data_IF_158930559201
#
_entry.id   IF_158930559201
#
_cell.length_a   1.000
_cell.length_b   1.000
_cell.length_c   1.000
_cell.angle_alpha   90.00
_cell.angle_beta   90.00
_cell.angle_gamma   90.00
#
_symmetry.space_group_name_H-M   'P 1'
#
loop_
_entity.id
_entity.type
_entity.pdbx_description
1 polymer ?
#
# COMPACT_ATOMS: atom_id res chain seq x y z
N UNK A 1 20.40 -18.14 -6.78
CA UNK A 1 18.90 -18.49 -6.68
C UNK A 1 17.84 -18.88 -5.62
N UNK A 2 18.87 -20.27 -5.05
CA UNK A 2 18.55 -20.56 -3.31
C UNK A 2 19.13 -19.78 -2.24
N UNK A 3 20.11 -19.12 -2.57
CA UNK A 3 20.73 -18.40 -1.70
C UNK A 3 20.47 -17.34 -1.02
N UNK A 4 19.90 -16.38 -2.47
CA UNK A 4 19.71 -15.18 -2.76
C UNK A 4 18.07 -14.95 -2.47
N UNK A 5 17.26 -15.74 -2.03
CA UNK A 5 16.24 -15.75 -1.22
C UNK A 5 16.39 -16.07 0.49
N UNK A 6 17.13 -16.81 0.85
CA UNK A 6 17.63 -16.90 2.06
C UNK A 6 17.75 -15.76 3.12
N UNK A 7 19.01 -14.89 2.07
CA UNK A 7 19.50 -13.19 2.25
C UNK A 7 18.09 -11.83 2.88
N UNK A 8 17.00 -12.36 1.35
CA UNK A 8 15.90 -11.55 1.83
C UNK A 8 15.16 -12.30 2.92
N UNK A 9 15.52 -13.14 2.96
CA UNK A 9 14.52 -13.35 5.09
C UNK A 9 15.39 -12.80 5.95
N UNK A 10 16.57 -13.39 5.90
CA UNK A 10 17.20 -12.48 6.97
C UNK A 10 17.12 -11.16 7.20
N UNK A 11 16.50 -10.02 6.57
CA UNK A 11 16.37 -9.16 6.71
C UNK A 11 15.06 -8.89 6.65
N UNK A 12 13.99 -9.82 6.93
CA UNK A 12 12.57 -9.40 7.90
C UNK A 12 13.18 -9.36 9.17
N UNK A 13 13.12 -7.82 9.36
CA UNK A 13 13.01 -7.26 10.84
C UNK A 13 11.57 -7.53 11.39
N UNK A 14 11.27 -8.31 12.18
CA UNK A 14 10.35 -8.94 13.08
C UNK A 14 10.45 -7.49 14.07
N UNK A 15 10.40 -6.03 13.62
CA UNK A 15 10.29 -4.93 14.95
C UNK A 15 8.98 -5.45 15.99
N UNK A 16 9.32 -5.29 16.99
CA UNK A 16 8.38 -5.76 17.97
C UNK A 16 6.99 -4.68 17.78
N UNK A 17 7.58 -3.35 17.62
CA UNK A 17 6.65 -2.47 17.80
C UNK A 17 5.68 -2.76 16.46
N UNK A 18 4.69 -2.82 16.51
CA UNK A 18 3.58 -2.23 15.51
C UNK A 18 3.49 -1.14 14.62
N UNK A 19 4.14 -1.36 13.79
CA UNK A 19 3.93 -0.42 12.60
C UNK A 19 2.02 0.03 12.39
N UNK A 20 2.00 1.51 13.03
CA UNK A 20 0.78 2.13 13.09
C UNK A 20 -0.51 1.94 11.51
N UNK A 21 -0.96 1.70 11.11
CA UNK A 21 -2.06 1.84 10.36
C UNK A 21 -3.36 2.28 10.09
N UNK A 22 -3.68 2.75 9.21
CA UNK A 22 -4.98 3.87 8.45
C UNK A 22 -5.62 2.91 7.22
N UNK A 23 -6.72 3.05 7.83
CA UNK A 23 -7.88 2.51 6.63
C UNK A 23 -7.94 3.93 5.94
N UNK A 24 -8.03 4.31 4.70
CA UNK A 24 -8.24 5.19 3.81
C UNK A 24 -9.46 4.62 2.59
N UNK A 25 -10.80 5.10 3.55
CA UNK A 25 -12.24 4.97 2.65
C UNK A 25 -12.68 6.26 2.65
N UNK A 26 -12.68 7.25 3.09
CA UNK A 26 -13.00 8.29 2.35
C UNK A 26 -12.30 9.00 1.25
N UNK A 27 -12.97 9.96 0.21
CA UNK A 27 -12.33 10.81 -0.67
C UNK A 27 -11.49 11.98 0.27
N UNK A 28 -11.92 12.30 0.67
CA UNK A 28 -11.37 13.61 1.25
C UNK A 28 -10.12 13.39 2.27
N UNK A 29 -9.95 12.02 2.46
CA UNK A 29 -8.14 12.01 3.03
C UNK A 29 -7.70 11.56 2.15
N UNK A 30 -7.64 11.37 0.71
CA UNK A 30 -6.46 11.25 -0.86
C UNK A 30 -6.14 12.37 -1.01
N UNK A 31 -5.77 13.79 -0.78
CA UNK A 31 -5.00 14.60 -0.88
C UNK A 31 -3.68 14.77 -0.23
N UNK A 32 -4.41 14.41 1.33
CA UNK A 32 -3.46 14.77 2.19
C UNK A 32 -2.41 13.02 2.53
N UNK A 33 -3.22 12.22 2.20
CA UNK A 33 -2.22 11.36 2.33
C UNK A 33 -1.62 10.66 1.20
N UNK A 34 -2.07 11.23 0.22
CA UNK A 34 -1.35 11.59 -1.40
C UNK A 34 -0.20 12.25 -1.23
N UNK A 35 -0.29 13.43 -0.56
CA UNK A 35 0.86 14.61 -0.74
C UNK A 35 1.97 14.07 0.36
N UNK A 36 1.62 13.09 1.46
CA UNK A 36 2.51 12.20 2.91
C UNK A 36 3.26 11.35 2.00
N UNK A 37 2.83 10.55 1.28
CA UNK A 37 3.40 9.38 0.38
C UNK A 37 4.20 9.68 -0.69
N UNK A 38 4.18 10.99 -1.39
CA UNK A 38 5.17 11.29 -2.48
C UNK A 38 6.43 12.38 -1.69
N UNK A 39 6.21 12.37 -0.40
CA UNK A 39 7.68 13.37 0.00
C UNK A 39 8.21 11.99 0.56
N UNK A 40 8.25 10.87 0.48
CA UNK A 40 8.58 9.69 1.20
C UNK A 40 9.99 9.37 -0.47
N UNK A 41 10.81 8.82 0.23
CA UNK A 41 11.97 8.38 -1.19
C UNK A 41 11.85 7.01 -1.50
N UNK A 42 11.24 5.71 -0.62
CA UNK A 42 11.27 4.24 -0.59
C UNK A 42 9.39 3.77 -0.64
N UNK A 43 8.72 3.39 -1.14
CA UNK A 43 7.35 2.65 -1.07
C UNK A 43 7.74 1.57 -0.80
N UNK A 44 6.89 0.98 0.02
CA UNK A 44 6.59 -0.69 -0.43
C UNK A 44 4.94 -0.83 -0.25
N UNK A 45 4.85 -1.47 -1.66
CA UNK A 45 3.55 -1.64 -2.35
C UNK A 45 2.69 -2.79 -2.37
N UNK A 46 1.72 -3.33 -1.60
CA UNK A 46 1.12 -4.46 -2.46
C UNK A 46 -0.44 -4.14 -2.29
N UNK A 47 -1.05 -4.91 -2.89
CA UNK A 47 -2.62 -5.27 -3.46
C UNK A 47 -3.30 -6.27 -3.49
N UNK A 48 -4.30 -6.70 -2.78
CA UNK A 48 -5.10 -7.56 -2.86
C UNK A 48 -6.74 -7.13 -3.86
N UNK A 49 -7.36 -8.51 -4.18
CA UNK A 49 -8.49 -8.58 -4.77
C UNK A 49 -9.16 -9.53 -5.12
N UNK A 50 -10.24 -9.60 -5.68
CA UNK A 50 -10.98 -10.81 -6.44
C UNK A 50 -11.28 -11.33 -7.54
N UNK A 51 -11.01 -13.11 -7.56
CA UNK A 51 -11.15 -13.15 -8.77
C UNK A 51 -9.75 -12.75 -9.79
N UNK A 52 -8.09 -13.08 -8.99
CA UNK A 52 -7.34 -12.11 -9.76
C UNK A 52 -6.76 -12.17 -11.20
N UNK A 53 -6.34 -11.94 -11.66
CA UNK A 53 -6.03 -10.99 -13.21
C UNK A 53 -6.80 -10.24 -13.52
N UNK A 54 -6.00 -9.83 -15.18
CA UNK A 54 -6.44 -8.88 -15.26
C UNK A 54 -8.18 -8.22 -15.78
N UNK A 55 -8.85 -9.20 -15.28
CA UNK A 55 -10.60 -9.02 -15.02
C UNK A 55 -11.06 -9.48 -13.82
N UNK A 56 -10.22 -9.39 -12.56
CA UNK A 56 -10.22 -9.09 -11.44
C UNK A 56 -10.95 -8.03 -11.22
N UNK A 57 -11.03 -8.22 -9.99
CA UNK A 57 -11.38 -6.87 -9.19
C UNK A 57 -10.62 -6.28 -7.91
N UNK A 58 -10.19 -5.59 -8.14
CA UNK A 58 -9.03 -4.75 -7.06
C UNK A 58 -9.54 -4.36 -6.13
N UNK A 59 -9.65 -4.97 -4.92
CA UNK A 59 -10.47 -4.46 -3.67
C UNK A 59 -9.72 -3.44 -2.29
N UNK A 60 -7.93 -3.50 -2.31
CA UNK A 60 -7.69 -3.13 -1.63
C UNK A 60 -6.38 -2.77 -2.70
N UNK A 61 -5.46 -1.31 -1.59
CA UNK A 61 -4.13 -1.17 -2.01
C UNK A 61 -2.88 -0.91 -0.77
N UNK A 62 -2.57 -1.20 -0.36
CA UNK A 62 -1.71 -1.26 0.61
C UNK A 62 -0.32 -0.92 0.44
N UNK A 63 -0.25 0.71 0.95
CA UNK A 63 0.77 1.24 0.99
C UNK A 63 2.00 1.40 2.07
N UNK A 64 2.93 1.04 2.11
CA UNK A 64 3.68 1.44 3.33
C UNK A 64 4.98 2.38 3.41
N UNK A 65 5.12 3.11 4.33
CA UNK A 65 6.37 3.90 4.42
C UNK A 65 7.27 3.57 5.57
N UNK A 66 8.59 3.75 6.14
CA UNK A 66 8.83 3.43 7.30
C UNK A 66 8.30 3.06 8.48
N UNK A 67 7.38 4.59 8.38
CA UNK A 67 6.76 4.57 9.64
C UNK A 67 5.74 4.52 9.81
N UNK A 68 4.34 4.42 9.23
CA UNK A 68 2.90 4.27 8.60
C UNK A 68 2.09 2.84 7.23
N UNK A 69 1.40 2.54 7.62
CA UNK A 69 1.26 1.58 6.42
C UNK A 69 -0.94 2.18 5.84
N UNK A 70 -1.19 2.61 4.51
CA UNK A 70 -1.78 3.41 4.72
C UNK A 70 -2.77 1.89 3.59
N UNK A 71 -3.96 1.58 3.93
CA UNK A 71 -4.79 1.03 3.28
C UNK A 71 -6.02 1.47 3.09
N UNK A 72 -5.71 1.63 1.25
CA UNK A 72 -6.83 2.69 0.45
C UNK A 72 -7.70 1.00 -0.27
N UNK A 73 -9.08 1.49 0.62
CA UNK A 73 -10.35 0.32 0.21
C UNK A 73 -10.62 1.03 -1.03
N UNK A 74 -10.29 0.39 -1.80
CA UNK A 74 -10.79 0.49 -3.27
C UNK A 74 -11.77 0.04 -3.67
N UNK A 75 -12.87 -0.65 -2.95
CA UNK A 75 -14.33 -0.88 -3.06
C UNK A 75 -14.87 0.48 -2.55
N UNK A 76 -14.64 1.09 -1.53
CA UNK A 76 -15.26 2.23 -1.48
C UNK A 76 -14.64 3.21 -1.84
N UNK A 77 -13.96 3.59 -2.30
CA UNK A 77 -13.63 4.72 -3.01
C UNK A 77 -13.48 4.67 -4.71
N UNK A 78 -13.24 3.42 -5.25
CA UNK A 78 -13.58 3.17 -6.76
C UNK A 78 -12.03 3.49 -7.85
N UNK A 79 -12.48 3.84 -8.64
CA UNK A 79 -11.25 3.94 -10.06
C UNK A 79 -10.70 5.89 -8.83
N UNK A 80 -11.46 6.52 -8.09
CA UNK A 80 -10.92 7.80 -8.02
C UNK A 80 -9.61 8.02 -7.31
N UNK A 81 -9.18 6.83 -6.69
CA UNK A 81 -7.65 6.61 -5.72
C UNK A 81 -6.98 7.04 -7.15
N UNK A 82 -7.42 6.27 -8.22
CA UNK A 82 -5.67 6.55 -9.17
C UNK A 82 -6.12 7.50 -9.32
N UNK A 83 -7.29 8.69 -10.26
CA UNK A 83 -7.00 9.75 -10.40
C UNK A 83 -6.07 11.11 -10.21
N UNK A 84 -5.76 10.69 -8.65
CA UNK A 84 -4.96 11.75 -7.65
C UNK A 84 -3.63 11.93 -8.04
N UNK A 85 -3.05 10.32 -8.59
CA UNK A 85 -1.50 9.82 -8.43
C UNK A 85 -0.90 10.64 -9.58
N UNK A 86 -1.78 11.00 -10.87
CA UNK A 86 -0.79 11.42 -12.15
C UNK A 86 -0.30 12.90 -12.22
N UNK A 87 -0.77 13.75 -11.23
CA UNK A 87 -0.02 15.02 -11.11
C UNK A 87 1.43 14.82 -10.10
#
# INVERSE_FOLDING_TARGET
>A
MAEDQLARFSELRVDSESIPMELVDQEHQLPDVIQLLRRETQLSVDCEGVDLGRFGELCLVQVATTQKVYLFDVVVLGRKIFDQGEK
#
